data_IF_972632669179
#
_entry.id   IF_972632669179
#
_cell.length_a   1.000
_cell.length_b   1.000
_cell.length_c   1.000
_cell.angle_alpha   90.00
_cell.angle_beta   90.00
_cell.angle_gamma   90.00
#
_symmetry.space_group_name_H-M   'P 1'
#
loop_
_entity.id
_entity.type
_entity.pdbx_description
1 polymer ?
#
# COMPACT_ATOMS: atom_id res chain seq x y z
N UNK A 1 6.97 9.16 -34.22
CA UNK A 1 5.69 8.22 -33.77
C UNK A 1 5.92 8.03 -32.72
N UNK A 2 5.69 8.65 -31.62
CA UNK A 2 5.66 9.05 -29.71
C UNK A 2 5.32 7.66 -29.12
N UNK A 3 5.65 6.66 -28.39
CA UNK A 3 4.73 5.83 -27.95
C UNK A 3 5.47 5.81 -26.21
N UNK A 4 4.61 6.18 -25.89
CA UNK A 4 4.83 6.63 -23.88
C UNK A 4 4.76 5.02 -23.36
N UNK A 5 5.68 5.40 -22.34
CA UNK A 5 5.18 4.46 -21.29
C UNK A 5 6.90 3.70 -21.09
N UNK A 6 7.57 4.00 -20.60
CA UNK A 6 9.28 3.03 -19.97
C UNK A 6 8.81 1.68 -19.20
N UNK A 7 9.21 0.89 -19.13
CA UNK A 7 8.84 -0.18 -18.83
C UNK A 7 9.42 -0.59 -17.09
N UNK A 8 9.24 0.87 -16.74
CA UNK A 8 9.46 0.69 -15.09
C UNK A 8 8.35 0.77 -14.40
N UNK A 9 6.87 1.49 -15.04
CA UNK A 9 6.03 1.27 -14.37
C UNK A 9 5.35 0.11 -14.13
N UNK A 10 5.56 -1.37 -14.49
CA UNK A 10 5.44 -2.55 -14.70
C UNK A 10 6.38 -3.06 -13.35
N UNK A 11 6.77 -2.96 -12.14
CA UNK A 11 7.41 -4.05 -12.05
C UNK A 11 7.01 -4.29 -9.87
N UNK A 12 6.44 -2.47 -10.00
CA UNK A 12 6.43 -2.40 -8.25
C UNK A 12 5.54 -1.11 -8.00
N UNK A 13 5.08 -0.19 -9.02
CA UNK A 13 4.76 0.85 -8.91
C UNK A 13 2.94 1.42 -8.68
N UNK A 14 2.20 0.25 -9.35
CA UNK A 14 0.90 0.75 -9.27
C UNK A 14 -0.52 -0.28 -8.16
N UNK A 15 0.47 -0.88 -7.24
CA UNK A 15 -0.50 -1.29 -6.13
C UNK A 15 -1.04 -0.36 -4.92
N UNK A 16 -0.67 0.91 -5.07
CA UNK A 16 -0.70 1.90 -4.11
C UNK A 16 -2.86 2.18 -4.05
N UNK A 17 -3.38 2.53 -5.02
CA UNK A 17 -5.01 2.54 -5.15
C UNK A 17 -5.43 1.21 -4.72
N UNK A 18 -5.40 -0.13 -5.21
CA UNK A 18 -5.61 -0.98 -4.52
C UNK A 18 -5.06 -1.63 -3.12
N UNK A 19 -4.16 -1.07 -2.71
CA UNK A 19 -3.99 -1.51 -0.98
C UNK A 19 -4.94 -0.10 -0.47
N UNK A 20 -5.18 0.88 -0.35
CA UNK A 20 -5.87 1.85 -0.01
C UNK A 20 -7.41 0.94 0.15
N UNK A 21 -7.61 0.18 -0.88
CA UNK A 21 -8.99 -0.21 -0.79
C UNK A 21 -9.12 -1.00 0.30
N UNK A 22 -7.95 -2.59 0.44
CA UNK A 22 -8.31 -3.01 1.13
C UNK A 22 -7.80 -2.86 2.35
N UNK A 23 -7.26 -1.86 2.93
CA UNK A 23 -6.94 -1.20 4.13
C UNK A 23 -7.84 -0.30 4.58
N UNK A 24 -8.93 0.13 3.77
CA UNK A 24 -10.50 1.06 4.59
C UNK A 24 -11.54 -0.28 4.46
N UNK A 25 -11.67 -1.23 3.49
CA UNK A 25 -12.35 -2.37 3.60
C UNK A 25 -11.77 -3.45 5.11
N UNK A 26 -10.12 -2.88 5.43
CA UNK A 26 -9.96 -3.76 6.82
C UNK A 26 -10.59 -3.06 7.54
N UNK A 27 -10.45 -1.98 7.96
CA UNK A 27 -10.97 -0.74 9.17
C UNK A 27 -12.46 -1.25 8.91
N UNK A 28 -13.60 -1.46 7.97
CA UNK A 28 -14.97 -1.34 8.01
C UNK A 28 -15.27 -2.90 8.16
N UNK A 29 -14.21 -3.72 8.69
CA UNK A 29 -14.27 -5.01 9.32
C UNK A 29 -13.92 -5.62 10.83
N UNK A 30 -13.57 -3.87 11.13
CA UNK A 30 -13.09 -3.74 12.62
C UNK A 30 -11.76 -4.15 13.12
N UNK A 31 -10.66 -4.18 11.88
CA UNK A 31 -9.41 -4.61 12.01
C UNK A 31 -8.97 -3.19 12.92
N UNK A 32 -7.22 -2.96 13.51
CA UNK A 32 -7.49 -1.74 14.62
C UNK A 32 -6.36 -1.20 13.54
N UNK A 33 -6.02 -0.02 13.50
CA UNK A 33 -4.38 0.72 12.89
C UNK A 33 -3.79 -0.29 13.05
N UNK A 34 -3.38 -0.41 14.58
CA UNK A 34 -2.14 -1.21 14.91
C UNK A 34 -1.70 -2.57 14.07
N UNK A 35 -2.72 -3.40 13.73
CA UNK A 35 -2.85 -4.82 13.13
C UNK A 35 -2.50 -4.45 11.92
N UNK A 36 -3.08 -3.20 11.30
CA UNK A 36 -2.66 -2.96 9.76
C UNK A 36 -1.14 -3.03 9.18
N UNK A 37 -0.89 -1.97 10.30
CA UNK A 37 0.67 -1.65 10.68
C UNK A 37 1.85 -2.43 10.67
N UNK A 38 1.10 -3.99 11.37
CA UNK A 38 2.35 -4.49 11.51
C UNK A 38 2.10 -5.77 10.08
N UNK A 39 0.72 -5.76 10.20
CA UNK A 39 0.94 -6.76 8.70
C UNK A 39 1.63 -6.24 7.36
N UNK A 40 1.26 -4.40 6.94
CA UNK A 40 2.54 -4.07 6.60
C UNK A 40 3.86 -3.93 6.88
N UNK A 41 4.40 -4.05 8.23
CA UNK A 41 5.84 -3.89 8.64
C UNK A 41 6.35 -5.30 8.66
N UNK A 42 5.08 -6.44 8.37
CA UNK A 42 5.78 -8.21 8.31
C UNK A 42 6.14 -8.27 7.13
N UNK A 43 5.26 -7.27 6.05
CA UNK A 43 4.98 -6.84 4.59
C UNK A 43 6.56 -6.97 3.85
N UNK A 44 7.27 -5.88 4.85
CA UNK A 44 8.56 -5.32 4.77
C UNK A 44 9.28 -6.20 4.47
N UNK A 45 9.65 -7.14 5.10
CA UNK A 45 10.19 -8.83 5.21
C UNK A 45 10.24 -9.55 3.65
N UNK A 46 9.34 -9.54 3.01
CA UNK A 46 9.37 -10.20 1.72
C UNK A 46 8.84 -9.46 0.80
N UNK A 47 8.41 -8.36 1.04
CA UNK A 47 8.30 -7.22 -0.37
C UNK A 47 9.23 -6.34 -0.42
N UNK A 48 10.14 -5.80 0.43
CA UNK A 48 11.06 -5.50 0.71
C UNK A 48 10.89 -3.67 1.49
N UNK A 49 11.94 -3.31 1.92
CA UNK A 49 11.59 -2.08 2.75
C UNK A 49 10.70 -0.91 2.06
N UNK A 50 11.20 -0.87 0.39
CA UNK A 50 10.83 0.90 -0.07
C UNK A 50 9.22 0.05 -0.86
N UNK A 51 8.64 -1.19 -0.76
CA UNK A 51 7.58 -1.38 -0.53
C UNK A 51 6.45 -1.25 0.21
N UNK A 52 7.20 -1.98 1.21
CA UNK A 52 6.68 -1.46 2.78
C UNK A 52 6.12 -0.12 3.13
N UNK A 53 7.00 0.81 3.05
CA UNK A 53 7.03 2.04 3.07
C UNK A 53 5.81 2.77 2.32
N UNK A 54 5.80 2.48 1.06
CA UNK A 54 4.75 2.78 -0.10
C UNK A 54 3.54 2.54 0.93
N UNK A 55 3.36 1.27 1.23
CA UNK A 55 1.97 0.73 1.71
C UNK A 55 1.76 1.50 3.43
N UNK A 56 2.74 1.66 4.13
CA UNK A 56 2.49 2.78 5.35
C UNK A 56 2.10 4.62 4.92
N UNK A 57 2.64 4.79 4.35
CA UNK A 57 1.99 6.21 3.38
C UNK A 57 0.56 5.70 2.79
N UNK A 58 0.30 5.30 2.02
CA UNK A 58 -0.86 4.91 1.91
C UNK A 58 -1.62 4.24 3.06
N UNK A 59 -1.48 3.46 4.24
CA UNK A 59 -2.55 3.74 5.19
C UNK A 59 -2.64 4.51 6.44
N UNK A 60 -1.70 5.59 6.28
CA UNK A 60 -1.54 6.57 6.72
C UNK A 60 -2.69 7.91 6.60
N UNK A 61 -2.95 7.49 5.03
CA UNK A 61 -3.64 8.89 4.02
C UNK A 61 -5.65 8.46 4.35
N UNK A 62 -5.13 6.75 4.21
CA UNK A 62 -6.41 6.14 4.96
C UNK A 62 -6.83 6.87 6.54
N UNK A 63 -6.23 6.60 7.28
CA UNK A 63 -6.30 6.35 8.70
C UNK A 63 -6.54 7.85 8.94
N UNK A 64 -6.35 9.27 8.24
CA UNK A 64 -6.14 10.32 8.32
C UNK A 64 -7.99 10.58 7.26
N UNK A 65 -8.80 9.79 6.70
CA UNK A 65 -9.79 10.11 5.69
C UNK A 65 -10.80 9.47 6.20
N UNK A 66 -10.52 8.27 7.60
CA UNK A 66 -11.61 7.88 8.50
C UNK A 66 -11.83 8.73 9.96
#
# INVERSE_FOLDING_TARGET
>A
MKLPLSPRSTALGNAAPQLKVHIAAGLNVGLTQEEITEVIMQMAVYAGFPAALNGLFAAKEVFAAH
#
